data_IF_385909349941
#
_entry.id   IF_385909349941
#
_cell.length_a   1.000
_cell.length_b   1.000
_cell.length_c   1.000
_cell.angle_alpha   90.00
_cell.angle_beta   90.00
_cell.angle_gamma   90.00
#
_symmetry.space_group_name_H-M   'P 1'
#
loop_
_entity.id
_entity.type
_entity.pdbx_description
1 polymer ?
#
# COMPACT_ATOMS: atom_id res chain seq x y z
N UNK A 1 -28.69 -43.94 15.25
CA UNK A 1 -29.83 -42.22 15.01
C UNK A 1 -29.30 -41.74 16.01
N UNK A 2 -28.11 -41.64 16.65
CA UNK A 2 -27.50 -40.45 17.78
C UNK A 2 -26.42 -39.31 17.11
N UNK A 3 -26.19 -40.06 16.01
CA UNK A 3 -24.50 -39.24 15.30
C UNK A 3 -25.30 -37.82 14.21
N UNK A 4 -26.35 -38.48 13.85
CA UNK A 4 -27.21 -37.43 12.56
C UNK A 4 -27.51 -36.00 13.21
N UNK A 5 -28.37 -36.43 14.50
CA UNK A 5 -28.85 -35.09 15.21
C UNK A 5 -27.99 -34.45 15.54
N UNK A 6 -26.28 -35.09 16.28
CA UNK A 6 -25.37 -34.40 16.37
C UNK A 6 -24.93 -33.38 15.11
N UNK A 7 -24.46 -34.26 14.06
CA UNK A 7 -24.40 -33.04 12.97
C UNK A 7 -25.28 -32.08 12.38
N UNK A 8 -26.35 -32.37 12.53
CA UNK A 8 -27.49 -31.53 12.22
C UNK A 8 -27.39 -29.88 13.29
N UNK A 9 -27.39 -30.32 14.33
CA UNK A 9 -27.23 -29.75 15.11
C UNK A 9 -25.39 -28.54 15.45
N UNK A 10 -24.69 -29.38 14.89
CA UNK A 10 -22.94 -28.24 14.75
C UNK A 10 -23.47 -27.66 13.40
N UNK A 11 -24.27 -28.09 12.43
CA UNK A 11 -24.54 -27.13 10.98
C UNK A 11 -25.36 -26.16 11.32
N UNK A 12 -26.12 -26.43 12.09
CA UNK A 12 -27.41 -25.21 12.43
C UNK A 12 -25.87 -24.23 13.49
N UNK A 13 -25.40 -24.60 14.07
CA UNK A 13 -24.71 -23.83 15.16
C UNK A 13 -23.82 -23.18 14.19
N UNK A 14 -22.73 -23.62 13.35
CA UNK A 14 -21.86 -23.56 12.03
C UNK A 14 -22.28 -21.89 11.49
N UNK A 15 -23.61 -22.07 10.83
CA UNK A 15 -24.27 -21.59 9.58
C UNK A 15 -24.90 -19.93 10.78
N UNK A 16 -25.10 -20.53 11.84
CA UNK A 16 -25.16 -19.32 13.14
C UNK A 16 -24.29 -18.37 13.29
N UNK A 17 -22.55 -18.71 13.20
CA UNK A 17 -21.48 -18.57 13.49
C UNK A 17 -20.14 -18.22 12.18
N UNK A 18 -20.70 -18.75 11.22
CA UNK A 18 -19.97 -18.72 10.09
C UNK A 18 -19.01 -17.17 9.34
N UNK A 19 -20.09 -16.26 9.47
CA UNK A 19 -19.91 -14.69 8.82
C UNK A 19 -19.42 -14.35 10.15
N UNK A 20 -19.64 -14.45 11.21
CA UNK A 20 -18.74 -13.98 12.54
C UNK A 20 -17.47 -14.06 12.70
N UNK A 21 -17.17 -15.43 12.65
CA UNK A 21 -15.77 -15.83 12.43
C UNK A 21 -15.18 -15.32 11.62
N UNK A 22 -15.50 -15.57 9.99
CA UNK A 22 -14.66 -15.05 9.49
C UNK A 22 -14.20 -13.30 9.13
N UNK A 23 -15.32 -13.04 9.72
CA UNK A 23 -14.97 -11.06 9.94
C UNK A 23 -14.07 -10.58 10.69
N UNK A 24 -13.84 -11.46 11.95
CA UNK A 24 -13.58 -11.44 13.18
C UNK A 24 -12.01 -11.82 12.66
N UNK A 25 -12.28 -13.45 11.93
CA UNK A 25 -10.47 -13.26 11.12
C UNK A 25 -10.16 -12.92 10.47
N UNK A 26 -10.28 -12.27 9.85
CA UNK A 26 -10.03 -11.21 8.84
C UNK A 26 -9.69 -9.99 9.72
N UNK A 27 -10.04 -9.66 10.23
CA UNK A 27 -9.73 -8.50 11.16
C UNK A 27 -8.25 -8.56 12.34
N UNK A 28 -8.01 -10.10 12.76
CA UNK A 28 -7.27 -10.64 13.24
C UNK A 28 -6.12 -10.59 12.01
N UNK A 29 -6.23 -11.23 11.21
CA UNK A 29 -5.38 -11.15 9.72
C UNK A 29 -4.55 -9.84 9.71
N UNK A 30 -5.34 -8.87 9.34
CA UNK A 30 -4.80 -7.26 9.23
C UNK A 30 -3.81 -6.50 10.49
N UNK A 31 -4.39 -7.02 11.75
CA UNK A 31 -3.35 -6.72 12.94
C UNK A 31 -2.20 -7.59 12.82
N UNK A 32 -2.14 -8.94 12.57
CA UNK A 32 -1.41 -9.97 12.23
C UNK A 32 0.15 -9.15 11.15
N UNK A 33 -0.74 -8.64 9.87
CA UNK A 33 0.15 -8.45 9.07
C UNK A 33 0.53 -6.77 9.09
N UNK A 34 0.13 -5.94 9.97
CA UNK A 34 0.52 -4.65 10.33
C UNK A 34 1.39 -4.86 11.10
N UNK A 35 1.36 -5.25 12.12
CA UNK A 35 2.38 -5.44 13.00
C UNK A 35 3.91 -6.43 12.38
N UNK A 36 3.49 -7.43 12.28
CA UNK A 36 4.73 -8.42 11.24
C UNK A 36 5.46 -7.86 10.33
N UNK A 37 4.36 -7.12 9.33
CA UNK A 37 4.96 -6.14 8.31
C UNK A 37 5.66 -5.30 8.55
N UNK A 38 5.84 -4.46 9.57
CA UNK A 38 6.57 -3.26 10.05
C UNK A 38 7.89 -4.17 10.76
N UNK A 39 8.03 -5.04 11.21
CA UNK A 39 8.42 -5.76 12.07
C UNK A 39 10.10 -6.73 11.12
N UNK A 40 9.54 -6.78 10.02
CA UNK A 40 10.22 -7.45 9.02
C UNK A 40 11.17 -6.99 7.97
N UNK A 41 10.87 -5.43 8.10
CA UNK A 41 12.12 -4.47 7.73
C UNK A 41 13.44 -4.73 9.12
N UNK A 42 13.37 -4.83 10.09
CA UNK A 42 14.25 -4.74 11.00
C UNK A 42 14.92 -5.90 11.52
N UNK A 43 13.77 -7.22 11.61
CA UNK A 43 13.95 -8.24 11.82
C UNK A 43 13.94 -9.80 11.03
N UNK A 44 15.20 -10.15 10.72
CA UNK A 44 15.25 -11.20 10.02
C UNK A 44 15.02 -12.69 10.59
N UNK A 45 13.68 -12.97 11.32
CA UNK A 45 13.75 -14.37 11.80
C UNK A 45 12.64 -15.30 10.82
N UNK A 46 13.17 -16.80 11.10
CA UNK A 46 12.53 -17.21 10.13
C UNK A 46 10.76 -17.71 10.72
N UNK A 47 10.58 -17.54 11.87
CA UNK A 47 9.20 -17.48 12.24
C UNK A 47 8.35 -16.25 11.96
N UNK A 48 9.00 -15.36 11.88
CA UNK A 48 8.27 -13.88 11.18
C UNK A 48 7.80 -13.92 9.72
N UNK A 49 8.81 -14.51 9.34
CA UNK A 49 8.83 -14.80 7.66
C UNK A 49 7.66 -15.73 7.25
N UNK A 50 7.79 -16.71 7.91
CA UNK A 50 6.73 -18.04 8.20
C UNK A 50 5.10 -17.46 8.40
N UNK A 51 5.39 -16.75 9.51
CA UNK A 51 3.49 -16.26 10.06
C UNK A 51 3.25 -15.23 9.25
N UNK A 52 4.13 -14.14 8.89
CA UNK A 52 3.34 -13.46 7.69
C UNK A 52 3.09 -13.72 6.17
N UNK A 53 3.96 -14.31 6.14
CA UNK A 53 3.20 -15.51 4.58
C UNK A 53 2.20 -16.34 4.59
N UNK A 54 1.97 -16.54 5.95
CA UNK A 54 0.53 -17.29 5.94
C UNK A 54 -0.19 -16.07 5.92
N UNK A 55 -0.04 -15.26 7.00
CA UNK A 55 -0.87 -14.19 7.08
C UNK A 55 -1.28 -13.14 5.76
N UNK A 56 -0.70 -13.03 4.90
CA UNK A 56 -0.51 -12.80 3.88
C UNK A 56 -1.07 -13.36 2.65
N UNK A 57 -1.01 -14.59 2.33
CA UNK A 57 -2.18 -15.15 1.46
C UNK A 57 -3.00 -15.66 2.22
N UNK A 58 -3.35 -15.43 3.31
CA UNK A 58 -5.14 -16.22 3.85
C UNK A 58 -5.55 -14.67 3.87
N UNK A 59 -5.57 -13.69 4.11
CA UNK A 59 -6.32 -11.90 4.11
C UNK A 59 -7.04 -12.13 3.17
N UNK A 60 -6.42 -12.24 2.00
CA UNK A 60 -7.27 -11.88 0.57
C UNK A 60 -8.21 -12.79 0.57
N UNK A 61 -8.12 -14.51 0.53
CA UNK A 61 -9.25 -15.36 0.83
C UNK A 61 -9.97 -15.15 1.70
N UNK A 62 -9.93 -15.23 3.06
CA UNK A 62 -10.51 -14.86 4.03
C UNK A 62 -11.56 -13.96 3.71
N UNK A 63 -11.38 -12.79 2.65
CA UNK A 63 -12.41 -11.61 2.83
C UNK A 63 -13.34 -12.09 1.84
N UNK A 64 -12.69 -12.44 0.66
CA UNK A 64 -13.13 -13.27 -0.45
C UNK A 64 -14.56 -14.12 -0.06
N UNK A 65 -14.37 -15.46 0.84
CA UNK A 65 -15.20 -16.56 1.55
C UNK A 65 -16.19 -15.34 2.17
N UNK A 66 -15.82 -14.43 2.84
CA UNK A 66 -16.74 -13.93 3.94
C UNK A 66 -17.70 -13.37 2.89
N UNK A 67 -17.39 -12.68 1.78
CA UNK A 67 -18.26 -11.78 1.08
C UNK A 67 -19.10 -12.79 -0.01
N UNK A 68 -18.32 -14.15 -0.16
CA UNK A 68 -19.44 -15.04 -1.11
C UNK A 68 -19.98 -15.94 -0.39
N UNK A 69 -19.98 -16.13 0.97
CA UNK A 69 -21.01 -16.40 2.24
C UNK A 69 -21.90 -15.21 2.54
N UNK A 70 -21.82 -14.01 2.49
CA UNK A 70 -22.65 -13.16 2.63
C UNK A 70 -23.82 -13.23 1.52
N UNK A 71 -23.18 -13.04 -0.03
CA UNK A 71 -23.95 -12.83 -0.96
C UNK A 71 -24.73 -14.07 -1.04
N UNK A 72 -23.92 -15.02 -0.86
CA UNK A 72 -25.10 -16.50 -0.85
C UNK A 72 -26.53 -16.49 0.62
N UNK A 73 -26.34 -15.98 1.42
CA UNK A 73 -27.27 -15.58 2.52
C UNK A 73 -28.41 -14.67 1.87
N UNK A 74 -27.75 -13.48 1.36
CA UNK A 74 -28.65 -12.48 0.76
C UNK A 74 -29.40 -12.95 -0.29
N UNK A 75 -28.82 -13.84 -1.29
CA UNK A 75 -29.40 -14.84 -2.28
C UNK A 75 -30.78 -15.60 -1.87
N UNK A 76 -30.19 -16.13 -0.17
CA UNK A 76 -31.15 -17.54 -0.12
C UNK A 76 -32.52 -16.84 1.00
N UNK A 77 -32.30 -16.07 0.70
CA UNK A 77 -33.40 -14.82 1.71
C UNK A 77 -34.61 -15.35 0.95
N UNK A 78 -34.80 -15.48 -0.23
CA UNK A 78 -36.09 -15.98 -1.02
C UNK A 78 -37.02 -17.31 -0.67
N UNK A 79 -36.33 -18.14 0.15
CA UNK A 79 -36.91 -19.50 0.35
C UNK A 79 -36.98 -19.96 1.43
N UNK A 80 -36.08 -19.25 2.47
CA UNK A 80 -36.58 -19.26 3.99
C UNK A 80 -36.73 -18.58 5.02
N UNK A 81 -37.68 -18.44 5.98
CA UNK A 81 -37.83 -17.26 6.81
C UNK A 81 -36.95 -17.49 8.40
N UNK A 82 -35.68 -17.70 7.84
CA UNK A 82 -34.92 -17.67 9.38
C UNK A 82 -34.04 -16.64 9.67
N UNK A 83 -34.81 -16.44 11.14
CA UNK A 83 -34.14 -14.97 11.74
C UNK A 83 -32.83 -15.08 11.64
N UNK A 84 -32.39 -14.18 10.80
CA UNK A 84 -31.19 -13.14 10.88
C UNK A 84 -31.62 -11.86 10.30
N UNK A 85 -31.17 -10.64 10.97
CA UNK A 85 -31.14 -9.70 9.91
C UNK A 85 -30.51 -9.08 9.69
N UNK A 86 -30.82 -9.32 8.20
CA UNK A 86 -28.86 -9.18 7.28
C UNK A 86 -28.57 -8.21 6.77
N UNK A 87 -29.69 -7.08 7.23
CA UNK A 87 -28.48 -5.40 7.62
C UNK A 87 -27.43 -5.13 8.71
N UNK A 88 -27.53 -5.68 9.22
CA UNK A 88 -26.17 -5.20 9.84
C UNK A 88 -24.81 -6.97 9.87
N UNK A 89 -25.31 -7.80 8.90
CA UNK A 89 -24.18 -8.57 7.83
C UNK A 89 -24.16 -7.99 6.91
N UNK A 90 -24.77 -7.39 6.19
CA UNK A 90 -24.13 -6.60 4.87
C UNK A 90 -23.49 -5.50 5.25
N UNK A 91 -23.46 -4.94 6.24
CA UNK A 91 -22.80 -3.72 6.98
C UNK A 91 -21.19 -4.06 6.85
N UNK A 92 -20.95 -5.42 7.23
CA UNK A 92 -19.79 -5.97 7.63
C UNK A 92 -19.34 -5.96 5.40
N UNK A 93 -19.54 -6.03 4.50
CA UNK A 93 -19.53 -6.40 3.38
C UNK A 93 -18.27 -5.10 3.27
N UNK A 94 -18.64 -4.18 3.49
CA UNK A 94 -17.53 -2.51 3.06
C UNK A 94 -16.35 -2.78 3.87
N UNK A 95 -16.46 -3.62 4.90
CA UNK A 95 -15.54 -3.34 5.97
C UNK A 95 -14.61 -4.81 5.57
N UNK A 96 -15.28 -5.49 4.61
CA UNK A 96 -14.29 -6.56 4.41
C UNK A 96 -13.31 -6.11 3.11
N UNK A 97 -14.31 -4.86 2.29
CA UNK A 97 -13.69 -4.48 1.47
C UNK A 97 -12.12 -3.47 1.94
N UNK A 98 -12.85 -2.96 2.88
CA UNK A 98 -11.56 -2.09 3.83
C UNK A 98 -10.33 -3.21 3.97
N UNK A 99 -10.58 -4.27 4.34
CA UNK A 99 -9.40 -5.13 4.88
C UNK A 99 -8.93 -5.89 3.31
N UNK A 100 -9.61 -5.93 2.54
CA UNK A 100 -9.13 -6.34 0.71
C UNK A 100 -8.19 -5.04 0.11
N UNK A 101 -7.99 -3.93 1.09
CA UNK A 101 -7.76 -2.69 0.56
C UNK A 101 -6.23 -2.76 1.68
N UNK A 102 -5.68 -4.06 2.31
CA UNK A 102 -4.60 -4.23 3.40
C UNK A 102 -3.83 -3.44 3.96
N UNK A 103 -3.27 -3.67 4.58
CA UNK A 103 -2.85 -2.88 5.89
C UNK A 103 -0.98 -1.96 5.32
N UNK A 104 -0.79 -0.69 5.54
CA UNK A 104 0.09 0.27 4.85
C UNK A 104 1.24 -0.23 5.22
N UNK A 105 1.61 -1.16 6.05
CA UNK A 105 3.10 -1.60 6.18
C UNK A 105 3.59 -2.97 5.40
N UNK A 106 2.17 -3.45 4.41
CA UNK A 106 2.80 -4.83 3.83
C UNK A 106 2.09 -4.64 2.43
N UNK A 107 2.37 -4.16 1.34
CA UNK A 107 2.15 -4.67 0.04
C UNK A 107 1.66 -5.94 -0.55
N UNK A 108 3.08 -6.06 -0.95
CA UNK A 108 3.78 -7.15 -1.74
C UNK A 108 5.05 -7.87 -0.71
N UNK A 109 4.51 -9.29 -0.34
CA UNK A 109 5.62 -10.47 0.06
C UNK A 109 6.76 -10.21 -0.58
N UNK A 110 6.58 -10.70 -2.02
CA UNK A 110 7.47 -11.02 -2.99
C UNK A 110 7.69 -9.64 -3.62
N UNK A 111 8.78 -9.47 -4.88
CA UNK A 111 8.86 -8.44 -5.68
C UNK A 111 8.10 -8.83 -7.12
N UNK A 112 7.35 -9.90 -7.07
CA UNK A 112 7.07 -11.21 -8.13
C UNK A 112 5.25 -10.42 -8.09
N UNK A 113 5.19 -10.12 -6.77
CA UNK A 113 3.67 -9.86 -6.27
C UNK A 113 2.99 -8.35 -7.34
N UNK A 114 4.22 -7.38 -7.58
CA UNK A 114 4.16 -6.22 -8.16
C UNK A 114 3.46 -6.48 -9.59
N UNK A 115 4.50 -7.55 -10.01
CA UNK A 115 3.88 -7.45 -11.56
C UNK A 115 2.49 -8.55 -11.67
N UNK A 116 2.04 -9.14 -10.46
CA UNK A 116 0.50 -9.14 -10.58
C UNK A 116 -0.71 -8.53 -10.55
N UNK A 117 -0.16 -7.12 -10.08
CA UNK A 117 -1.30 -6.07 -10.06
C UNK A 117 -2.25 -6.06 -11.04
N UNK A 118 -2.54 -6.27 -12.38
CA UNK A 118 -3.42 -6.70 -13.25
C UNK A 118 -4.41 -7.61 -12.54
N UNK A 119 -4.16 -8.78 -12.47
CA UNK A 119 -4.91 -10.11 -12.08
C UNK A 119 -5.55 -9.60 -10.65
N UNK A 120 -4.53 -8.48 -9.62
CA UNK A 120 -5.35 -8.01 -8.56
C UNK A 120 -6.27 -7.27 -8.67
N UNK A 121 -6.05 -6.47 -9.23
CA UNK A 121 -6.93 -5.49 -10.04
C UNK A 121 -8.55 -6.34 -10.55
N UNK A 122 -8.88 -7.09 -11.34
CA UNK A 122 -9.59 -7.70 -11.69
C UNK A 122 -10.40 -8.66 -10.49
N UNK A 123 -9.67 -9.22 -9.39
CA UNK A 123 -10.20 -9.87 -8.13
C UNK A 123 -11.11 -9.14 -7.14
N UNK A 124 -10.20 -7.66 -7.44
CA UNK A 124 -10.73 -6.72 -6.49
C UNK A 124 -12.18 -6.29 -7.20
N UNK A 125 -12.43 -6.08 -8.71
CA UNK A 125 -13.59 -5.58 -9.13
C UNK A 125 -14.74 -6.43 -8.45
N UNK A 126 -13.98 -7.79 -9.03
CA UNK A 126 -15.11 -9.13 -8.75
C UNK A 126 -15.61 -8.81 -7.10
N UNK A 127 -14.80 -8.51 -6.19
CA UNK A 127 -15.65 -8.64 -4.96
C UNK A 127 -15.91 -7.42 -4.52
N UNK A 128 -15.52 -6.59 -5.15
CA UNK A 128 -15.90 -4.73 -4.82
C UNK A 128 -17.70 -5.22 -5.13
N UNK A 129 -17.88 -5.62 -6.70
CA UNK A 129 -19.08 -6.17 -7.05
C UNK A 129 -19.97 -6.95 -6.31
N UNK A 130 -19.31 -8.12 -5.47
CA UNK A 130 -20.04 -8.69 -4.74
C UNK A 130 -20.65 -7.80 -3.51
N UNK A 131 -20.20 -7.11 -3.14
CA UNK A 131 -20.21 -6.38 -1.71
C UNK A 131 -21.13 -5.67 -1.98
N UNK A 132 -20.99 -4.75 -3.35
CA UNK A 132 -22.06 -3.53 -4.00
C UNK A 132 -23.71 -4.30 -4.30
N UNK A 133 -23.57 -5.61 -4.38
CA UNK A 133 -24.64 -6.51 -4.96
C UNK A 133 -25.51 -7.19 -3.26
N UNK A 134 -24.65 -7.50 -2.23
CA UNK A 134 -24.88 -7.46 -0.69
C UNK A 134 -25.62 -6.14 -0.53
N UNK A 135 -25.10 -4.93 -0.69
CA UNK A 135 -25.42 -3.71 0.03
C UNK A 135 -26.92 -3.06 -0.43
N UNK A 136 -26.92 -3.41 -1.94
CA UNK A 136 -28.00 -3.16 -2.97
C UNK A 136 -29.19 -4.42 -2.41
N UNK A 137 -28.88 -5.57 -1.98
CA UNK A 137 -30.17 -6.14 -1.82
C UNK A 137 -30.27 -6.12 -0.37
N UNK A 138 -29.63 -6.11 0.29
CA UNK A 138 -29.98 -5.84 2.25
C UNK A 138 -30.78 -4.51 2.25
N UNK A 139 -30.82 -3.31 0.81
CA UNK A 139 -31.01 -2.22 1.17
C UNK A 139 -32.11 -2.02 1.77
N UNK A 140 -32.84 -1.46 3.11
CA UNK A 140 -33.76 -1.29 3.32
C UNK A 140 -33.63 0.60 4.03
N UNK A 141 -34.73 1.05 4.50
CA UNK A 141 -34.99 2.10 4.77
C UNK A 141 -34.10 2.61 6.47
N UNK A 142 -33.89 1.30 6.81
CA UNK A 142 -33.25 1.07 8.22
C UNK A 142 -31.81 2.46 8.41
N UNK A 143 -31.81 3.16 9.41
CA UNK A 143 -30.99 3.72 9.57
C UNK A 143 -29.41 3.11 9.68
N UNK A 144 -28.78 2.02 10.03
CA UNK A 144 -27.81 1.24 9.75
C UNK A 144 -27.41 0.96 8.40
N UNK A 145 -28.01 1.41 7.06
CA UNK A 145 -27.44 1.06 5.90
C UNK A 145 -26.76 2.26 5.90
N UNK A 146 -26.78 3.62 6.14
CA UNK A 146 -26.02 4.79 5.99
C UNK A 146 -24.74 4.85 6.25
N UNK A 147 -24.25 3.92 7.50
CA UNK A 147 -23.36 3.68 7.89
C UNK A 147 -22.12 2.96 6.97
N UNK A 148 -22.88 2.39 5.93
CA UNK A 148 -22.34 1.38 5.03
C UNK A 148 -21.79 2.45 3.79
N UNK A 149 -22.66 2.94 3.59
CA UNK A 149 -22.02 4.17 2.76
C UNK A 149 -20.31 4.99 3.04
N UNK A 150 -20.23 5.44 3.92
CA UNK A 150 -18.75 6.05 4.43
C UNK A 150 -17.90 5.08 4.62
N UNK A 151 -18.02 3.81 4.86
CA UNK A 151 -17.24 2.64 4.66
C UNK A 151 -16.87 2.03 3.50
N UNK A 152 -17.90 2.21 2.56
CA UNK A 152 -17.82 1.80 1.16
C UNK A 152 -16.58 2.79 0.40
N UNK A 153 -16.83 3.83 0.62
CA UNK A 153 -15.91 5.10 0.75
C UNK A 153 -14.21 4.45 0.97
N UNK A 154 -14.30 4.45 2.03
CA UNK A 154 -13.12 4.30 2.73
C UNK A 154 -12.37 2.86 2.31
N UNK A 155 -13.24 1.90 2.08
CA UNK A 155 -12.73 0.64 1.18
C UNK A 155 -12.36 0.97 -0.38
N UNK A 156 -13.01 1.93 -1.31
CA UNK A 156 -12.57 1.96 -2.53
C UNK A 156 -11.36 3.00 -2.30
N UNK A 157 -11.16 4.23 -1.25
CA UNK A 157 -9.81 4.51 -1.03
C UNK A 157 -8.88 3.34 -0.96
N UNK A 158 -8.98 2.48 -0.09
CA UNK A 158 -8.16 1.37 0.41
C UNK A 158 -7.32 0.68 -0.68
N UNK A 159 -8.73 0.14 -1.56
CA UNK A 159 -8.62 -0.16 -2.78
C UNK A 159 -7.33 0.22 -3.77
N UNK A 160 -8.03 1.66 -4.10
CA UNK A 160 -6.71 2.45 -5.15
C UNK A 160 -5.50 2.51 -4.88
N UNK A 161 -5.25 3.06 -3.74
CA UNK A 161 -4.08 2.83 -3.03
C UNK A 161 -3.32 1.82 -2.72
N UNK A 162 -3.83 0.27 -2.95
CA UNK A 162 -3.24 -0.86 -3.03
C UNK A 162 -2.81 -1.01 -4.27
N UNK A 163 -3.61 -0.79 -5.09
CA UNK A 163 -3.38 -1.25 -6.72
C UNK A 163 -2.41 -0.19 -7.35
N UNK A 164 -2.54 1.37 -6.73
CA UNK A 164 -1.23 2.47 -7.45
C UNK A 164 -0.14 1.73 -7.51
N UNK A 165 0.37 1.50 -5.51
CA UNK A 165 0.94 0.92 -5.10
C UNK A 165 1.72 -0.15 -6.00
N UNK A 166 0.87 -1.05 -6.11
CA UNK A 166 1.49 -2.31 -7.08
C UNK A 166 1.62 -1.97 -8.36
N UNK A 167 0.90 -1.72 -9.04
CA UNK A 167 1.08 -1.12 -10.52
C UNK A 167 2.68 0.15 -10.29
N UNK A 168 2.67 1.23 -9.25
CA UNK A 168 3.82 1.97 -9.52
C UNK A 168 4.88 0.96 -8.66
N UNK A 169 5.26 -0.22 -8.30
CA UNK A 169 6.40 -0.74 -7.86
C UNK A 169 6.33 -2.03 -9.18
N UNK A 170 5.93 -2.16 -10.13
CA UNK A 170 5.95 -2.87 -11.06
C UNK A 170 7.04 -2.83 -12.28
N UNK A 171 8.04 -3.76 -12.36
CA UNK A 171 9.62 -3.00 -13.15
C UNK A 171 9.33 -2.41 -14.05
N UNK A 172 8.63 -2.66 -14.98
CA UNK A 172 8.07 -1.38 -16.14
C UNK A 172 7.59 0.02 -15.63
N UNK A 173 6.86 0.15 -14.92
CA UNK A 173 6.27 1.48 -14.53
C UNK A 173 7.87 1.99 -13.85
N UNK A 174 7.99 1.49 -12.50
CA UNK A 174 9.24 1.68 -11.68
C UNK A 174 10.34 2.21 -12.67
N UNK A 175 10.67 1.27 -13.40
CA UNK A 175 11.89 1.90 -14.52
C UNK A 175 11.79 3.22 -15.64
N UNK A 176 10.43 3.04 -16.33
CA UNK A 176 9.70 4.08 -16.84
C UNK A 176 9.56 5.35 -16.17
N UNK A 177 8.84 5.83 -14.64
CA UNK A 177 9.19 6.84 -13.68
C UNK A 177 10.39 7.61 -13.64
N UNK A 178 11.92 6.50 -13.98
CA UNK A 178 13.22 7.43 -13.67
C UNK A 178 13.81 7.69 -14.66
N UNK A 179 13.26 7.00 -16.32
CA UNK A 179 14.04 7.10 -17.29
C UNK A 179 13.82 9.05 -17.78
N UNK A 180 14.11 9.84 -18.33
CA UNK A 180 13.91 10.57 -18.88
C UNK A 180 13.11 10.74 -20.19
N UNK A 181 12.34 11.89 -20.30
CA UNK A 181 11.48 11.87 -21.70
C UNK A 181 12.09 11.00 -22.89
N UNK A 182 11.99 10.72 -23.51
CA UNK A 182 13.06 9.57 -24.85
C UNK A 182 13.44 11.17 -25.70
N UNK A 183 14.57 10.96 -26.15
CA UNK A 183 15.36 12.24 -26.21
C UNK A 183 16.53 11.61 -27.67
N UNK A 184 15.72 11.60 -28.86
CA UNK A 184 16.40 10.80 -29.62
C UNK A 184 17.74 11.52 -30.07
N UNK A 185 17.99 12.89 -29.41
CA UNK A 185 19.84 13.47 -29.29
C UNK A 185 19.92 14.46 -30.56
N UNK A 186 20.53 15.15 -30.59
CA UNK A 186 20.31 16.21 -31.64
C UNK A 186 20.90 15.37 -32.75
N UNK A 187 20.19 15.92 -34.34
CA UNK A 187 19.90 15.51 -35.47
C UNK A 187 21.49 15.68 -35.92
N UNK A 188 22.29 14.21 -35.82
CA UNK A 188 22.99 14.39 -35.87
C UNK A 188 23.75 14.34 -37.45
N UNK A 189 22.67 13.91 -38.72
CA UNK A 189 22.79 14.08 -40.00
C UNK A 189 22.95 15.70 -40.11
N UNK A 190 22.14 16.23 -39.61
CA UNK A 190 21.63 18.00 -39.53
C UNK A 190 23.22 18.63 -39.13
N UNK A 191 23.64 17.99 -37.89
CA UNK A 191 25.08 18.66 -37.13
C UNK A 191 26.28 18.07 -38.81
N UNK A 192 25.79 16.87 -39.06
CA UNK A 192 26.85 17.11 -40.45
C UNK A 192 27.05 17.53 -41.26
N UNK A 193 25.81 17.51 -41.93
CA UNK A 193 24.98 18.52 -43.32
C UNK A 193 25.75 19.77 -42.93
N UNK A 194 25.70 20.93 -41.88
CA UNK A 194 26.31 21.66 -41.47
C UNK A 194 27.76 21.76 -41.24
N UNK A 195 28.41 20.41 -40.60
CA UNK A 195 29.67 20.87 -40.42
C UNK A 195 30.57 20.93 -42.07
N UNK A 196 29.89 19.57 -42.72
CA UNK A 196 30.44 19.68 -44.34
C UNK A 196 30.26 20.90 -45.23
N UNK A 197 29.26 21.43 -44.96
CA UNK A 197 28.78 23.19 -45.66
C UNK A 197 30.23 23.51 -45.71
N UNK A 198 30.50 24.29 -43.91
CA UNK A 198 31.12 25.13 -43.37
C UNK A 198 32.73 24.41 -43.90
N UNK A 199 32.83 23.71 -43.82
CA UNK A 199 34.09 23.34 -44.17
C UNK A 199 34.30 23.03 -45.54
N UNK A 200 33.22 22.94 -46.22
CA UNK A 200 33.56 23.37 -48.13
C UNK A 200 33.78 24.72 -47.87
N UNK A 201 33.01 25.95 -47.05
CA UNK A 201 33.33 27.53 -47.03
C UNK A 201 34.39 27.93 -46.67
N UNK A 202 35.62 26.37 -46.39
CA UNK A 202 36.94 27.07 -46.10
C UNK A 202 36.89 27.67 -45.00
N UNK A 203 36.02 27.08 -43.76
CA UNK A 203 36.45 27.58 -42.06
C UNK A 203 37.28 26.54 -41.68
N UNK A 204 37.95 26.67 -40.63
CA UNK A 204 38.26 25.72 -40.02
C UNK A 204 37.51 25.53 -38.66
N UNK A 205 37.08 24.37 -38.75
CA UNK A 205 36.08 24.00 -37.22
C UNK A 205 36.88 22.64 -36.99
N UNK A 206 36.80 22.85 -34.95
CA UNK A 206 37.11 21.91 -34.28
C UNK A 206 35.76 21.72 -33.72
N UNK A 207 35.61 20.26 -33.61
CA UNK A 207 34.95 19.51 -33.06
C UNK A 207 35.34 19.72 -31.42
N UNK A 208 34.73 20.33 -30.72
CA UNK A 208 34.97 20.17 -29.54
C UNK A 208 33.91 19.47 -28.99
N UNK A 209 34.52 18.91 -27.51
CA UNK A 209 33.45 17.64 -27.21
C UNK A 209 32.75 18.75 -25.91
N UNK A 210 31.67 18.67 -26.30
CA UNK A 210 30.91 19.61 -24.98
C UNK A 210 30.77 18.47 -23.57
N UNK A 211 31.78 18.68 -23.03
CA UNK A 211 31.74 18.62 -21.11
C UNK A 211 30.39 18.85 -20.89
N UNK A 212 29.34 17.95 -21.43
CA UNK A 212 28.18 18.84 -20.17
C UNK A 212 28.60 19.04 -18.52
N UNK A 213 28.91 20.01 -18.55
CA UNK A 213 28.72 20.37 -16.97
C UNK A 213 27.78 20.54 -16.76
N UNK A 214 26.88 19.38 -16.21
CA UNK A 214 26.09 18.90 -15.44
C UNK A 214 26.59 19.29 -14.06
N UNK A 215 26.58 20.21 -13.64
CA UNK A 215 27.19 21.21 -12.36
C UNK A 215 27.40 19.87 -11.38
N UNK A 216 28.82 19.94 -11.36
CA UNK A 216 29.53 19.30 -10.32
C UNK A 216 28.87 20.28 -9.47
N UNK A 217 28.03 19.30 -8.60
CA UNK A 217 27.35 20.75 -7.08
C UNK A 217 28.18 19.96 -6.37
N UNK A 218 29.37 20.56 -5.93
CA UNK A 218 30.32 20.78 -5.03
C UNK A 218 29.26 21.26 -3.67
N UNK A 219 28.84 20.47 -3.28
CA UNK A 219 27.75 20.41 -2.11
C UNK A 219 28.08 20.26 -1.08
N UNK A 220 28.41 21.03 -0.07
CA UNK A 220 28.51 21.32 1.48
C UNK A 220 28.15 19.80 2.23
N UNK A 221 29.37 19.50 2.62
CA UNK A 221 29.14 18.48 3.92
C UNK A 221 27.18 18.14 4.69
N UNK A 222 26.56 17.55 4.19
CA UNK A 222 25.32 17.52 5.03
C UNK A 222 25.37 17.19 6.22
N UNK A 223 25.42 17.91 7.53
CA UNK A 223 25.81 17.54 8.83
C UNK A 223 25.36 16.05 8.80
N UNK A 224 23.99 16.05 8.37
CA UNK A 224 23.00 14.96 8.80
C UNK A 224 23.07 13.66 7.90
N UNK A 225 23.43 12.15 8.52
CA UNK A 225 23.33 10.81 7.68
C UNK A 225 22.20 11.12 7.07
N UNK A 226 20.90 11.75 6.73
CA UNK A 226 19.80 11.62 6.34
C UNK A 226 19.81 12.05 4.91
N UNK A 227 20.12 13.39 4.75
CA UNK A 227 20.39 14.18 3.52
C UNK A 227 21.31 13.25 2.61
N UNK A 228 22.18 12.66 3.27
CA UNK A 228 23.14 11.84 2.28
C UNK A 228 22.70 10.64 1.86
N UNK A 229 21.97 10.17 2.70
CA UNK A 229 20.90 8.60 2.22
C UNK A 229 20.39 8.97 1.37
N UNK A 230 19.74 10.62 1.31
CA UNK A 230 18.53 10.55 0.28
C UNK A 230 19.24 10.52 -0.84
N UNK A 231 20.24 11.29 -0.62
CA UNK A 231 21.34 12.09 -2.24
C UNK A 231 21.34 10.39 -3.09
N UNK A 232 22.79 9.72 -2.13
CA UNK A 232 22.73 7.77 -2.82
C UNK A 232 21.25 7.08 -3.23
N UNK A 233 20.33 7.18 -2.32
CA UNK A 233 18.92 6.43 -2.09
C UNK A 233 19.06 6.53 -4.02
N UNK A 234 18.91 8.30 -4.39
CA UNK A 234 18.86 8.54 -5.77
C UNK A 234 19.18 7.74 -6.98
N UNK A 235 20.73 7.19 -6.54
CA UNK A 235 21.54 6.34 -7.16
C UNK A 235 21.39 5.16 -7.13
N UNK A 236 21.06 4.70 -5.62
CA UNK A 236 21.59 3.06 -5.29
C UNK A 236 19.90 2.31 -6.19
N UNK A 237 18.35 3.49 -6.12
CA UNK A 237 17.26 3.25 -6.69
C UNK A 237 17.25 2.47 -8.20
N UNK A 238 18.56 3.06 -9.03
CA UNK A 238 18.59 3.27 -10.58
C UNK A 238 19.04 1.63 -10.68
N UNK A 239 19.80 1.00 -10.11
CA UNK A 239 20.00 -0.47 -9.93
C UNK A 239 19.03 -1.35 -9.73
N UNK A 240 18.05 -1.10 -8.83
CA UNK A 240 16.75 -1.41 -8.66
C UNK A 240 16.11 -2.13 -10.16
N UNK A 241 15.78 -1.00 -11.04
CA UNK A 241 15.24 -0.72 -12.56
C UNK A 241 16.48 -1.10 -13.53
N UNK A 242 17.12 -2.26 -13.30
CA UNK A 242 18.58 -2.44 -14.45
C UNK A 242 19.38 -1.38 -15.26
N UNK A 243 19.03 -0.03 -14.59
CA UNK A 243 19.77 1.28 -15.24
C UNK A 243 20.99 0.85 -14.89
N UNK A 244 21.83 1.45 -15.88
CA UNK A 244 23.42 1.75 -15.34
C UNK A 244 23.65 2.72 -14.94
N UNK A 245 24.41 2.41 -13.98
CA UNK A 245 24.86 4.38 -13.15
C UNK A 245 26.18 4.75 -14.06
N UNK A 246 25.90 6.21 -14.17
CA UNK A 246 26.84 7.07 -14.60
C UNK A 246 28.24 7.04 -14.10
N UNK A 247 29.45 7.15 -14.66
CA UNK A 247 30.70 7.09 -14.01
C UNK A 247 31.00 7.98 -13.10
N UNK A 248 30.32 9.27 -13.00
CA UNK A 248 30.11 10.28 -12.31
C UNK A 248 29.36 10.00 -10.78
N UNK A 249 28.42 9.45 -10.83
CA UNK A 249 27.62 8.76 -9.68
C UNK A 249 28.34 7.62 -8.94
N UNK A 250 28.49 6.64 -9.71
CA UNK A 250 29.80 5.68 -9.18
C UNK A 250 31.18 6.18 -8.55
N UNK A 251 31.57 7.46 -8.91
CA UNK A 251 32.99 8.17 -8.38
C UNK A 251 32.32 8.89 -6.73
N UNK A 252 31.49 9.56 -6.86
CA UNK A 252 30.92 10.44 -5.98
C UNK A 252 30.52 9.45 -4.50
N UNK A 253 29.80 8.63 -4.91
CA UNK A 253 29.74 7.26 -3.83
C UNK A 253 30.83 6.84 -3.35
N UNK A 254 31.64 6.19 -4.45
CA UNK A 254 33.31 5.55 -3.67
C UNK A 254 33.69 6.68 -3.20
N UNK A 255 34.26 8.42 -3.38
CA UNK A 255 34.85 9.18 -3.07
C UNK A 255 34.19 9.54 -1.19
N UNK A 256 33.26 9.44 -1.01
CA UNK A 256 32.10 9.84 -0.24
C UNK A 256 32.78 8.25 0.89
N UNK A 257 32.85 6.87 0.76
CA UNK A 257 32.80 6.18 1.70
C UNK A 257 34.13 5.66 1.44
N UNK A 258 35.01 6.30 0.71
CA UNK A 258 36.56 6.07 1.13
C UNK A 258 37.04 7.34 2.02
N UNK A 259 36.29 8.34 2.13
CA UNK A 259 36.74 9.60 2.86
C UNK A 259 37.41 9.38 3.56
N UNK A 260 38.58 9.87 4.21
CA UNK A 260 39.58 9.49 5.64
C UNK A 260 39.14 9.69 6.78
N UNK A 261 38.16 11.01 6.65
CA UNK A 261 37.14 11.22 7.70
C UNK A 261 36.05 10.52 8.24
N UNK A 262 35.52 9.51 7.00
CA UNK A 262 34.59 8.50 7.30
C UNK A 262 34.84 7.43 8.38
N UNK A 263 33.66 7.90 9.21
CA UNK A 263 33.46 6.52 10.41
C UNK A 263 32.21 5.33 10.10
N UNK A 264 32.89 4.38 9.84
CA UNK A 264 32.18 3.60 10.05
C UNK A 264 30.51 3.02 10.47
N UNK A 265 30.33 4.06 11.50
CA UNK A 265 28.78 3.96 12.39
C UNK A 265 27.90 4.92 11.09
N UNK A 266 29.23 6.10 11.04
CA UNK A 266 28.51 6.97 9.69
C UNK A 266 27.67 6.61 8.50
N UNK A 267 28.53 5.69 8.31
CA UNK A 267 28.67 4.70 6.81
C UNK A 267 27.48 3.83 7.11
N UNK A 268 27.50 3.16 8.31
CA UNK A 268 26.37 2.14 8.12
C UNK A 268 25.25 1.97 8.45
N UNK A 269 24.92 3.63 9.21
CA UNK A 269 23.74 4.42 9.48
C UNK A 269 22.68 5.31 7.83
N UNK A 270 24.14 5.36 7.10
CA UNK A 270 23.82 5.75 5.64
C UNK A 270 22.80 4.68 5.07
N UNK A 271 23.88 3.64 4.84
CA UNK A 271 23.64 2.66 4.39
C UNK A 271 22.39 2.06 4.60
N UNK A 272 21.91 1.90 6.34
CA UNK A 272 20.67 1.44 6.81
C UNK A 272 19.50 2.47 6.00
N UNK A 273 19.83 3.81 6.08
CA UNK A 273 18.58 4.72 5.96
C UNK A 273 18.33 4.35 4.34
N UNK A 274 19.29 4.28 3.39
CA UNK A 274 18.69 3.80 2.00
C UNK A 274 18.31 2.62 1.47
N UNK A 275 18.65 1.58 2.42
CA UNK A 275 17.64 -0.05 2.17
C UNK A 275 16.51 0.14 2.85
N UNK A 276 16.18 1.09 4.39
CA UNK A 276 14.87 1.56 4.29
C UNK A 276 14.09 2.46 3.35
N UNK A 277 15.10 3.09 2.73
CA UNK A 277 13.71 3.95 1.86
C UNK A 277 13.98 2.48 0.09
N UNK A 278 14.60 1.96 0.09
CA UNK A 278 14.30 0.72 -1.16
C UNK A 278 13.29 -0.32 -0.76
N UNK A 279 13.77 -0.67 0.50
CA UNK A 279 12.80 -1.38 0.97
C UNK A 279 11.25 -1.14 0.95
N UNK A 280 10.79 0.30 1.36
CA UNK A 280 9.89 0.91 1.18
C UNK A 280 9.14 0.76 0.08
N UNK A 281 9.60 1.27 -0.86
CA UNK A 281 9.20 1.31 -2.21
C UNK A 281 8.03 0.61 -2.56
N UNK A 282 8.81 -1.11 -2.69
CA UNK A 282 8.13 -2.06 -3.14
C UNK A 282 7.05 -2.84 -2.53
N UNK A 283 7.40 -3.17 -1.03
CA UNK A 283 7.00 -3.70 -0.44
C UNK A 283 5.64 -2.98 0.62
N UNK A 284 5.76 -1.24 0.55
CA UNK A 284 4.97 -0.68 1.49
C UNK A 284 4.23 0.22 0.68
N UNK A 285 3.19 1.21 1.21
CA UNK A 285 2.44 2.47 0.70
C UNK A 285 3.13 3.24 1.06
N UNK A 286 4.42 3.41 1.66
CA UNK A 286 5.15 4.46 2.18
C UNK A 286 4.96 5.77 1.01
N UNK A 287 5.47 5.48 -0.58
CA UNK A 287 5.55 6.27 -1.73
C UNK A 287 4.39 7.06 -1.74
N UNK A 288 3.06 6.44 -1.78
CA UNK A 288 2.02 6.73 -2.01
C UNK A 288 1.54 8.24 -0.51
N UNK A 289 1.79 7.56 0.42
CA UNK A 289 1.59 8.06 1.58
C UNK A 289 2.22 9.47 1.93
N UNK A 290 3.68 9.67 1.49
CA UNK A 290 4.17 10.92 1.52
C UNK A 290 3.97 11.81 0.46
N UNK A 291 2.92 11.22 -0.49
CA UNK A 291 2.12 11.78 -1.34
C UNK A 291 1.36 13.15 -0.88
N UNK A 292 0.73 14.12 -1.55
CA UNK A 292 -0.35 15.11 -1.41
C UNK A 292 -1.69 14.18 -1.45
N UNK A 293 -1.66 13.62 -2.77
CA UNK A 293 -2.73 12.86 -2.48
C UNK A 293 -3.17 11.61 -2.04
N UNK A 294 -2.25 10.59 -1.21
CA UNK A 294 -2.12 9.77 -0.47
C UNK A 294 -2.61 10.52 0.82
N UNK A 295 -1.81 11.44 1.36
CA UNK A 295 -2.82 12.40 2.41
C UNK A 295 -3.74 12.79 2.47
N UNK A 296 -4.13 13.08 1.32
CA UNK A 296 -6.01 13.38 1.74
C UNK A 296 -6.58 12.24 1.36
N UNK A 297 -6.43 11.50 0.85
CA UNK A 297 -7.01 9.77 0.61
C UNK A 297 -7.23 9.19 2.15
N UNK A 298 -5.73 9.60 2.93
CA UNK A 298 -5.79 8.63 4.21
C UNK A 298 -6.45 10.37 5.65
N UNK A 299 -6.78 10.91 5.20
CA UNK A 299 -7.34 12.10 6.24
C UNK A 299 -9.23 11.33 6.08
N UNK A 300 -9.41 11.06 4.16
CA UNK A 300 -11.01 11.02 4.27
C UNK A 300 -11.37 10.00 4.80
N UNK A 301 -10.12 8.71 3.85
CA UNK A 301 -10.89 7.30 4.94
C UNK A 301 -10.88 7.21 6.37
N UNK A 302 -9.77 8.20 7.61
CA UNK A 302 -10.12 8.25 8.54
C UNK A 302 -11.50 9.23 8.87
N UNK A 303 -11.97 9.84 8.13
CA UNK A 303 -12.59 10.55 8.69
C UNK A 303 -14.04 9.75 8.09
N UNK A 304 -13.77 9.11 7.34
CA UNK A 304 -15.00 7.96 7.03
C UNK A 304 -15.22 6.63 8.21
N UNK A 305 -14.06 6.51 8.34
CA UNK A 305 -14.05 5.37 9.83
C UNK A 305 -14.44 5.88 10.63
N UNK A 306 -13.72 7.12 11.19
CA UNK A 306 -14.71 7.81 12.54
C UNK A 306 -16.16 8.16 12.54
N UNK A 307 -16.57 8.88 11.46
CA UNK A 307 -17.95 9.38 11.30
C UNK A 307 -18.83 7.91 11.17
N UNK A 308 -18.24 7.03 10.76
CA UNK A 308 -18.77 5.43 10.69
C UNK A 308 -19.54 4.94 12.54
N UNK A 309 -18.37 5.00 13.28
CA UNK A 309 -18.12 4.54 14.97
C UNK A 309 -19.12 5.71 15.60
N UNK A 310 -19.19 6.71 14.72
CA UNK A 310 -19.85 7.74 15.81
C UNK A 310 -21.13 7.44 15.08
N UNK A 311 -21.89 7.37 14.11
CA UNK A 311 -23.31 7.16 13.97
C UNK A 311 -23.52 5.87 14.38
N UNK A 312 -22.31 4.69 14.46
CA UNK A 312 -23.23 3.40 14.96
C UNK A 312 -23.19 3.66 16.36
N UNK A 313 -22.62 4.75 17.20
CA UNK A 313 -22.84 4.94 18.47
C UNK A 313 -24.39 5.45 18.60
N UNK A 314 -24.83 6.42 17.74
CA UNK A 314 -25.80 7.11 17.98
C UNK A 314 -27.44 6.52 17.30
N UNK A 315 -27.12 5.99 16.54
CA UNK A 315 -28.12 5.20 15.71
C UNK A 315 -29.12 3.62 16.95
N UNK A 316 -30.32 4.24 16.65
CA UNK A 316 -30.88 3.17 17.52
C UNK A 316 -30.57 1.80 16.68
N UNK A 317 -30.35 0.90 17.83
CA UNK A 317 -29.99 -0.39 17.39
C UNK A 317 -30.65 -1.79 18.14
N UNK A 318 -32.18 -1.44 18.49
CA UNK A 318 -33.24 -2.61 19.45
C UNK A 318 -32.95 -3.36 18.87
N UNK A 319 -33.55 -3.50 17.39
CA UNK A 319 -34.03 -5.14 16.74
C UNK A 319 -32.05 -5.59 16.52
N UNK A 320 -31.10 -5.34 16.50
CA UNK A 320 -29.86 -6.10 16.42
C UNK A 320 -29.76 -7.02 17.64
N UNK A 321 -28.92 -8.37 17.38
CA UNK A 321 -28.41 -9.61 18.36
C UNK A 321 -27.55 -8.32 19.03
N UNK A 322 -27.22 -8.74 20.56
CA UNK A 322 -25.82 -8.24 21.27
C UNK A 322 -24.76 -8.82 20.50
N UNK A 323 -24.62 -9.61 20.13
CA UNK A 323 -23.61 -10.51 19.14
C UNK A 323 -23.18 -9.75 18.20
N UNK A 324 -23.77 -9.11 17.14
CA UNK A 324 -23.32 -8.61 16.01
C UNK A 324 -23.13 -6.81 16.06
N UNK A 325 -23.98 -6.31 17.68
CA UNK A 325 -23.85 -5.20 18.11
C UNK A 325 -22.05 -4.83 18.28
N UNK A 326 -21.77 -6.23 19.56
CA UNK A 326 -20.07 -6.38 19.64
C UNK A 326 -19.28 -6.74 18.72
N UNK A 327 -19.84 -7.38 17.89
CA UNK A 327 -18.65 -7.91 16.36
C UNK A 327 -18.68 -6.55 15.73
N UNK A 328 -19.77 -5.98 15.84
CA UNK A 328 -19.42 -4.09 14.74
C UNK A 328 -18.61 -3.48 15.13
N UNK A 329 -18.93 -3.46 16.30
CA UNK A 329 -18.06 -2.00 17.32
C UNK A 329 -16.56 -2.76 17.28
N UNK A 330 -16.17 -4.08 17.81
CA UNK A 330 -14.94 -4.52 17.50
C UNK A 330 -14.38 -4.57 16.63
N UNK A 331 -15.06 -4.36 15.12
CA UNK A 331 -14.45 -4.01 14.14
C UNK A 331 -14.29 -2.75 13.82
N UNK A 332 -14.78 -1.88 14.25
CA UNK A 332 -14.48 -0.18 13.77
C UNK A 332 -13.36 0.25 15.08
N UNK A 333 -13.73 0.02 16.46
CA UNK A 333 -12.97 0.30 17.18
C UNK A 333 -11.13 -0.42 16.81
N UNK A 334 -11.02 -1.55 16.00
CA UNK A 334 -9.81 -1.90 15.23
C UNK A 334 -9.66 -1.72 13.96
N UNK A 335 -10.47 -1.19 13.10
CA UNK A 335 -10.05 -0.08 11.88
C UNK A 335 -9.29 1.22 12.62
N UNK A 336 -10.23 1.81 13.05
CA UNK A 336 -9.25 3.32 14.00
C UNK A 336 -8.44 3.00 14.60
N UNK A 337 -8.03 2.03 15.93
CA UNK A 337 -6.34 1.53 16.17
C UNK A 337 -5.70 1.14 15.06
N UNK A 338 -6.10 0.48 13.91
CA UNK A 338 -5.01 -0.01 12.57
C UNK A 338 -5.05 1.48 12.19
N UNK A 339 -5.53 2.17 11.87
CA UNK A 339 -5.18 3.78 11.13
C UNK A 339 -4.65 4.85 12.11
N UNK A 340 -4.48 4.76 13.61
CA UNK A 340 -3.76 5.18 14.15
C UNK A 340 -2.24 4.53 14.78
N UNK A 341 -2.14 3.30 14.39
CA UNK A 341 -1.21 2.76 14.38
C UNK A 341 -0.03 2.78 13.15
N UNK A 342 -0.76 2.66 11.77
CA UNK A 342 0.09 3.44 10.84
C UNK A 342 0.26 4.63 10.74
N UNK A 343 -0.31 5.80 11.49
CA UNK A 343 0.45 6.93 11.43
C UNK A 343 0.94 7.25 12.48
N UNK A 344 0.97 6.62 13.31
CA UNK A 344 2.25 6.32 14.29
C UNK A 344 3.58 6.07 13.69
N UNK A 345 3.41 4.84 13.03
CA UNK A 345 4.79 4.17 12.24
C UNK A 345 5.27 5.55 11.12
N UNK A 346 4.16 6.18 10.07
CA UNK A 346 4.69 7.32 9.30
C UNK A 346 5.20 8.20 9.66
N UNK A 347 4.89 8.59 10.95
CA UNK A 347 5.17 9.72 11.91
C UNK A 347 6.50 9.86 12.27
N UNK A 348 7.28 8.21 12.60
CA UNK A 348 8.60 7.67 13.15
C UNK A 348 9.49 7.25 11.74
N UNK A 349 8.83 7.42 10.94
CA UNK A 349 9.65 6.71 9.53
C UNK A 349 10.47 8.18 9.04
N UNK A 350 12.01 7.43 8.49
CA UNK A 350 12.94 8.13 7.89
C UNK A 350 12.12 8.80 7.04
N UNK A 351 11.20 8.37 6.11
CA UNK A 351 10.59 9.65 5.03
C UNK A 351 9.98 11.07 5.73
N UNK A 352 9.36 11.02 6.81
CA UNK A 352 8.44 11.94 7.68
C UNK A 352 9.70 12.79 8.59
N UNK A 353 11.05 11.95 8.26
CA UNK A 353 12.25 12.99 9.25
C UNK A 353 13.03 13.68 7.73
N UNK A 354 12.89 13.08 6.68
CA UNK A 354 13.08 14.00 5.32
C UNK A 354 12.13 15.20 4.71
N UNK A 355 11.51 14.60 4.87
CA UNK A 355 10.14 15.29 4.19
C UNK A 355 10.09 17.03 5.07
N UNK A 356 10.13 16.14 6.98
CA UNK A 356 10.25 17.86 7.47
C UNK A 356 11.94 18.46 7.37
N UNK A 357 12.86 17.72 7.29
CA UNK A 357 13.97 18.89 7.08
C UNK A 357 14.23 19.55 5.77
N UNK A 358 13.48 19.03 4.40
CA UNK A 358 13.09 19.95 3.56
C UNK A 358 12.10 21.08 3.25
N UNK A 359 11.37 21.41 4.53
CA UNK A 359 10.41 22.24 4.82
C UNK A 359 11.30 23.22 5.88
N UNK A 360 12.32 22.97 6.46
CA UNK A 360 13.63 23.88 7.50
C UNK A 360 14.37 24.29 7.14
N UNK A 361 14.42 24.39 5.76
CA UNK A 361 15.19 25.34 4.17
C UNK A 361 14.17 26.62 4.08
N UNK A 362 14.75 27.67 4.53
CA UNK A 362 14.16 29.37 4.27
C UNK A 362 14.38 29.65 3.13
#
# INVERSE_FOLDING_TARGET
MSTKTFSEKAIAIWNGWEVRVLVLFSLFLQIVLIILGNRRKYKAKNWLRICLWVAYLSADWIATVALGVLSYREAAKKNQSYEANPVIMAFWAPFLLVHLGGPDTITAYALEDNELWPRRLLELVVQFSVALYVLIRSWSSAPVNFLAIPMLIAGIIKFGERIWVLRSASNDEFRDSMLPRPDPGPNYAKFMDGYSAKKAEGFKISVGTITDTSTVVRRNNFPDALHEASYFFRIFKRLFADLILSFQDSENSRSFFLHTEMSYKKAFEVIEIELGFMYDLPHTKASLIHSRLGSICRIVSLSCTISTFIAFLIVDKTDYTKTDKIITLLLLVGAIVLEIYAVIILLSSDWTMLWLSKQKKP
#
